data_IF_485766912367
#
_entry.id   IF_485766912367
#
_cell.length_a   1.000
_cell.length_b   1.000
_cell.length_c   1.000
_cell.angle_alpha   90.00
_cell.angle_beta   90.00
_cell.angle_gamma   90.00
#
_symmetry.space_group_name_H-M   'P 1'
#
loop_
_entity.id
_entity.type
_entity.pdbx_description
1 polymer ?
#
# COMPACT_ATOMS: atom_id res chain seq x y z
N UNK A 1 -8.76 -47.76 30.77
CA UNK A 1 -8.38 -48.53 29.49
C UNK A 1 -9.10 -47.36 28.72
N UNK A 2 -8.53 -46.69 27.99
CA UNK A 2 -7.86 -46.27 26.88
C UNK A 2 -8.75 -46.84 25.96
N UNK A 3 -9.15 -45.41 24.67
CA UNK A 3 -8.92 -45.69 23.25
C UNK A 3 -9.02 -44.23 23.19
N UNK A 4 -8.09 -43.63 22.39
CA UNK A 4 -8.01 -42.56 21.42
C UNK A 4 -8.30 -42.59 20.26
N UNK A 5 -8.99 -41.40 19.54
CA UNK A 5 -9.70 -41.53 18.11
C UNK A 5 -8.36 -40.28 17.67
N UNK A 6 -7.74 -40.60 16.84
CA UNK A 6 -7.14 -40.04 16.27
C UNK A 6 -7.41 -39.41 15.15
N UNK A 7 -7.54 -38.53 14.93
CA UNK A 7 -7.23 -37.44 13.95
C UNK A 7 -7.32 -37.88 11.76
N UNK A 8 -8.39 -37.26 11.32
CA UNK A 8 -7.46 -36.40 10.14
C UNK A 8 -8.55 -35.07 9.65
N UNK A 9 -8.09 -34.01 10.46
CA UNK A 9 -8.18 -32.38 10.44
C UNK A 9 -7.19 -32.69 9.07
N UNK A 10 -7.65 -32.36 7.45
CA UNK A 10 -6.36 -32.01 6.77
C UNK A 10 -6.62 -30.23 6.80
N UNK A 11 -5.32 -30.35 7.55
CA UNK A 11 -4.54 -28.90 7.47
C UNK A 11 -4.13 -28.65 6.37
N UNK A 12 -4.94 -28.06 5.69
CA UNK A 12 -4.69 -27.59 4.20
C UNK A 12 -4.47 -26.38 4.60
N UNK A 13 -3.39 -25.73 5.59
CA UNK A 13 -2.87 -24.63 5.60
C UNK A 13 -2.27 -23.67 4.37
N UNK A 14 -3.24 -22.69 3.91
CA UNK A 14 -2.11 -22.20 2.95
C UNK A 14 -1.05 -21.66 3.10
N UNK A 15 -0.32 -21.97 2.19
CA UNK A 15 1.59 -22.44 2.34
C UNK A 15 2.23 -21.06 2.55
N UNK A 16 2.56 -21.50 3.82
CA UNK A 16 3.93 -20.51 4.99
C UNK A 16 4.34 -19.84 3.51
N UNK A 17 4.05 -18.11 2.77
CA UNK A 17 5.16 -17.79 1.85
C UNK A 17 5.84 -16.96 2.82
N UNK A 18 7.26 -18.05 2.29
CA UNK A 18 8.88 -17.31 3.36
C UNK A 18 8.94 -16.24 2.95
N UNK A 19 9.03 -14.81 3.24
CA UNK A 19 9.29 -13.56 2.97
C UNK A 19 10.89 -13.56 1.68
N UNK A 20 11.53 -14.44 2.19
CA UNK A 20 12.69 -14.77 1.36
C UNK A 20 12.55 -15.11 0.43
N UNK A 21 11.43 -15.48 -0.55
CA UNK A 21 11.35 -15.72 -2.07
C UNK A 21 11.34 -14.50 -2.19
N UNK A 22 10.98 -13.57 -2.32
CA UNK A 22 10.33 -12.46 -3.01
C UNK A 22 11.63 -11.19 -3.06
N UNK A 23 12.85 -11.50 -1.66
CA UNK A 23 13.94 -11.05 -1.56
C UNK A 23 13.76 -9.61 -1.60
N UNK A 24 14.75 -8.97 -1.07
CA UNK A 24 15.27 -8.08 -0.11
C UNK A 24 14.33 -6.80 -0.35
N UNK A 25 14.02 -6.32 -1.74
CA UNK A 25 13.17 -5.61 -1.48
C UNK A 25 11.24 -5.29 -1.34
N UNK A 26 11.26 -6.78 -0.92
CA UNK A 26 10.09 -6.71 -0.75
C UNK A 26 9.88 -6.63 1.05
N UNK A 27 8.63 -5.68 0.84
CA UNK A 27 8.24 -5.27 2.13
C UNK A 27 7.19 -6.00 2.95
N UNK A 28 6.31 -6.40 3.59
CA UNK A 28 5.58 -7.03 4.06
C UNK A 28 5.05 -6.22 5.19
N UNK A 29 3.85 -4.99 5.14
CA UNK A 29 3.20 -4.51 6.51
C UNK A 29 2.92 -5.52 7.71
N UNK A 30 3.57 -4.97 8.41
CA UNK A 30 2.77 -5.79 9.89
C UNK A 30 1.59 -6.08 9.99
N UNK A 31 1.57 -7.52 9.77
CA UNK A 31 -0.14 -7.91 10.36
C UNK A 31 -0.71 -7.88 11.50
N UNK A 32 -1.38 -7.13 12.19
CA UNK A 32 -1.74 -7.18 13.57
C UNK A 32 -3.37 -7.43 13.81
N UNK A 33 -4.06 -7.67 14.75
CA UNK A 33 -5.40 -7.96 14.77
C UNK A 33 -6.16 -7.13 14.32
N UNK A 34 -6.20 -5.92 13.82
CA UNK A 34 -6.94 -4.98 13.30
C UNK A 34 -6.74 -4.76 11.89
N UNK A 35 -5.35 -5.32 10.79
CA UNK A 35 -5.05 -5.45 9.65
C UNK A 35 -6.07 -6.80 9.30
N UNK A 36 -5.91 -7.77 10.14
CA UNK A 36 -6.97 -8.88 9.83
C UNK A 36 -7.90 -8.71 9.90
N UNK A 37 -8.65 -8.15 10.95
CA UNK A 37 -10.07 -7.77 10.69
C UNK A 37 -10.95 -6.82 9.24
N UNK A 38 -9.68 -5.74 9.08
CA UNK A 38 -9.79 -5.15 7.65
C UNK A 38 -9.60 -6.04 6.59
N UNK A 39 -9.05 -6.79 6.64
CA UNK A 39 -9.17 -7.76 5.28
C UNK A 39 -9.87 -8.79 5.42
N UNK A 40 -10.45 -9.12 6.83
CA UNK A 40 -11.79 -10.18 6.43
C UNK A 40 -13.03 -9.13 6.10
N UNK A 41 -13.01 -8.33 6.08
CA UNK A 41 -14.14 -7.65 6.11
C UNK A 41 -14.35 -7.48 4.34
N UNK A 42 -13.54 -6.37 3.81
CA UNK A 42 -13.44 -6.21 2.59
C UNK A 42 -13.11 -7.44 1.88
N UNK A 43 -13.09 -8.81 2.38
CA UNK A 43 -12.86 -10.30 1.43
C UNK A 43 -14.30 -10.43 1.70
N UNK A 44 -15.32 -10.15 2.65
CA UNK A 44 -16.42 -10.82 2.81
C UNK A 44 -17.27 -10.66 1.92
N UNK A 45 -17.77 -12.05 0.74
CA UNK A 45 -18.61 -11.12 -0.53
C UNK A 45 -19.96 -10.81 -0.11
N UNK A 46 -20.49 -10.63 1.38
CA UNK A 46 -21.65 -10.20 1.88
C UNK A 46 -21.69 -9.07 2.15
N UNK A 47 -20.10 -8.31 2.55
CA UNK A 47 -19.62 -6.79 2.89
C UNK A 47 -20.86 -6.34 1.40
N UNK A 48 -21.47 -5.22 2.36
CA UNK A 48 -22.19 -3.87 1.90
C UNK A 48 -21.25 -2.87 0.89
N UNK A 49 -21.52 -2.43 0.28
CA UNK A 49 -20.69 -1.45 -1.00
C UNK A 49 -20.16 -0.20 -0.18
N UNK A 50 -20.56 0.64 1.39
CA UNK A 50 -20.33 1.39 2.12
C UNK A 50 -19.58 0.84 2.76
N UNK A 51 -19.84 -0.26 3.25
CA UNK A 51 -18.75 -1.10 4.41
C UNK A 51 -17.39 -1.57 3.43
N UNK A 52 -17.40 -1.93 2.22
CA UNK A 52 -16.03 -2.45 1.53
C UNK A 52 -15.32 -0.77 1.27
N UNK A 53 -15.95 0.14 1.22
CA UNK A 53 -15.55 1.26 0.52
C UNK A 53 -14.48 1.98 1.98
N UNK A 54 -15.49 1.96 2.80
CA UNK A 54 -14.88 2.70 4.21
C UNK A 54 -13.88 1.68 5.00
N UNK A 55 -14.23 0.60 4.92
CA UNK A 55 -12.58 -0.32 5.20
C UNK A 55 -11.98 -0.55 4.24
N UNK A 56 -11.73 -0.60 3.21
CA UNK A 56 -10.29 -0.36 1.88
C UNK A 56 -9.92 1.24 1.87
N UNK A 57 -10.87 2.00 2.60
CA UNK A 57 -9.75 3.63 2.83
C UNK A 57 -9.42 3.27 3.91
N UNK A 58 -9.65 2.33 4.64
CA UNK A 58 -8.90 2.47 6.19
C UNK A 58 -7.46 1.61 5.87
N UNK A 59 -7.22 0.67 5.17
CA UNK A 59 -6.54 -0.11 5.03
C UNK A 59 -5.47 0.34 4.01
N UNK A 60 -5.97 0.71 3.10
CA UNK A 60 -5.12 1.76 2.24
C UNK A 60 -4.38 2.76 2.79
N UNK A 61 -4.97 3.75 3.69
CA UNK A 61 -4.42 4.91 4.43
C UNK A 61 -3.02 3.49 5.24
N UNK A 62 -3.07 2.92 5.98
CA UNK A 62 -1.46 1.92 6.50
C UNK A 62 -1.06 1.41 5.46
N UNK A 63 -1.10 0.79 4.53
CA UNK A 63 -0.26 0.24 3.38
C UNK A 63 0.26 1.83 2.61
N UNK A 64 -0.60 3.10 2.64
CA UNK A 64 0.12 4.48 2.22
C UNK A 64 1.13 4.96 3.32
N UNK A 65 1.17 4.77 4.56
CA UNK A 65 1.91 5.47 5.47
C UNK A 65 3.10 4.80 5.58
N UNK A 66 3.12 3.59 5.37
CA UNK A 66 4.03 2.37 5.19
C UNK A 66 4.95 2.54 4.34
N UNK A 67 4.15 2.64 2.84
CA UNK A 67 4.89 3.06 1.84
C UNK A 67 6.31 4.50 1.89
N UNK A 68 5.02 5.39 2.46
CA UNK A 68 6.18 6.30 2.40
C UNK A 68 7.19 6.37 3.22
N UNK A 69 6.95 5.53 4.63
CA UNK A 69 8.49 5.07 5.52
C UNK A 69 9.35 4.89 4.46
N UNK A 70 9.26 4.03 3.18
CA UNK A 70 10.74 3.16 2.26
C UNK A 70 10.92 4.83 1.45
N UNK A 71 10.44 6.35 1.49
CA UNK A 71 10.75 6.82 0.86
C UNK A 71 12.33 7.44 1.51
N UNK A 72 13.47 8.46 0.89
CA UNK A 72 14.23 8.97 1.65
C UNK A 72 13.86 10.08 2.89
N UNK A 73 14.38 9.95 3.74
CA UNK A 73 14.30 11.44 4.96
C UNK A 73 15.59 11.89 4.91
N UNK A 74 15.75 12.96 5.31
CA UNK A 74 16.93 13.70 5.79
C UNK A 74 16.39 14.28 7.24
N UNK A 75 18.12 14.24 7.98
CA UNK A 75 18.14 14.71 9.48
C UNK A 75 17.48 15.71 9.35
N UNK A 76 16.74 16.53 10.85
CA UNK A 76 16.48 17.84 11.23
C UNK A 76 16.07 18.12 12.43
N UNK A 77 17.37 19.26 12.99
CA UNK A 77 16.81 19.38 14.46
C UNK A 77 16.04 20.72 14.40
N UNK A 78 15.16 20.80 15.17
CA UNK A 78 14.06 21.85 15.54
C UNK A 78 13.67 22.20 16.93
N UNK A 79 13.99 23.54 17.08
CA UNK A 79 13.48 24.04 18.36
C UNK A 79 12.12 24.11 18.95
N UNK A 80 11.82 23.24 20.17
CA UNK A 80 10.40 23.01 20.37
C UNK A 80 10.31 24.81 20.97
N UNK A 81 8.62 24.54 20.98
CA UNK A 81 8.14 25.18 22.68
C UNK A 81 8.39 26.29 23.34
N UNK A 82 9.08 24.65 24.36
CA UNK A 82 9.68 24.95 25.33
C UNK A 82 11.23 24.95 25.79
N UNK A 83 11.57 25.51 24.23
CA UNK A 83 13.13 25.85 24.02
C UNK A 83 14.45 24.84 23.84
N UNK A 84 13.89 23.54 23.88
CA UNK A 84 14.68 21.98 23.96
C UNK A 84 14.65 21.74 22.41
N UNK A 85 16.42 21.61 22.32
CA UNK A 85 16.10 20.86 21.06
C UNK A 85 15.93 19.19 20.66
N UNK A 86 15.11 19.37 19.84
CA UNK A 86 14.53 17.73 19.06
C UNK A 86 15.12 17.53 17.97
N UNK A 87 16.18 16.18 18.09
CA UNK A 87 16.74 15.87 16.97
C UNK A 87 15.51 14.82 16.32
N UNK A 88 15.24 15.41 14.88
CA UNK A 88 13.93 14.34 13.99
C UNK A 88 14.36 14.49 12.70
N UNK A 89 13.07 13.89 11.94
CA UNK A 89 13.15 13.42 10.53
C UNK A 89 12.56 14.27 9.86
N UNK A 90 13.21 14.88 8.38
CA UNK A 90 12.16 15.48 7.36
C UNK A 90 12.48 14.48 6.41
N UNK A 91 11.21 14.83 5.71
CA UNK A 91 10.50 14.41 4.53
C UNK A 91 11.35 14.71 3.24
N UNK A 92 11.76 13.91 2.38
CA UNK A 92 12.82 14.55 1.23
C UNK A 92 11.60 15.18 0.15
N UNK A 93 11.92 15.89 -0.70
CA UNK A 93 10.94 16.74 -1.76
C UNK A 93 11.14 16.28 -2.95
N UNK A 94 10.72 16.06 -3.66
CA UNK A 94 11.03 14.99 -4.95
C UNK A 94 10.15 14.17 -5.36
N UNK A 95 9.14 13.56 -4.36
CA UNK A 95 8.49 12.46 -4.61
C UNK A 95 6.84 12.84 -5.27
N UNK A 96 6.62 11.79 -6.42
CA UNK A 96 5.35 11.88 -6.76
C UNK A 96 4.54 10.38 -6.81
N UNK A 97 2.98 10.62 -6.50
CA UNK A 97 1.83 9.15 -7.24
C UNK A 97 1.76 9.06 -8.74
N UNK A 98 1.93 7.84 -9.00
CA UNK A 98 1.29 7.77 -10.23
C UNK A 98 0.06 6.45 -9.84
N UNK A 99 -0.77 6.67 -10.53
CA UNK A 99 -1.94 5.67 -10.45
C UNK A 99 -2.17 4.81 -11.81
N UNK A 100 -2.50 3.73 -11.68
CA UNK A 100 -2.84 2.80 -12.75
C UNK A 100 -4.35 2.82 -12.62
N UNK A 101 -5.64 3.29 -13.62
CA UNK A 101 -6.68 3.82 -13.98
C UNK A 101 -7.09 2.30 -14.73
N UNK A 102 -8.41 1.39 -13.54
CA UNK A 102 -8.93 2.87 -12.81
C UNK A 102 -8.98 2.03 -11.16
N UNK A 103 -8.34 1.16 -10.76
CA UNK A 103 -8.61 0.37 -9.38
C UNK A 103 -7.37 1.84 -8.56
N UNK A 104 -6.24 1.78 -9.54
CA UNK A 104 -4.97 2.58 -8.63
C UNK A 104 -5.86 3.76 -8.32
N UNK A 105 -6.98 4.35 -8.37
CA UNK A 105 -7.77 5.57 -8.66
C UNK A 105 -8.03 5.69 -6.86
N UNK A 106 -8.10 4.46 -6.31
CA UNK A 106 -9.03 4.24 -5.12
C UNK A 106 -8.13 4.96 -3.80
N UNK A 107 -6.63 4.84 -4.39
CA UNK A 107 -5.46 5.52 -3.71
C UNK A 107 -5.24 6.40 -3.38
N UNK A 108 -5.74 7.23 -4.51
CA UNK A 108 -4.78 8.28 -4.47
C UNK A 108 -5.80 9.49 -3.26
N UNK A 109 -6.72 9.10 -3.02
CA UNK A 109 -7.62 9.58 -1.85
C UNK A 109 -6.30 9.61 -0.64
N UNK A 110 -5.91 8.38 -0.22
CA UNK A 110 -5.52 8.00 0.48
C UNK A 110 -3.81 8.60 0.27
N UNK A 111 -3.24 8.81 -0.53
CA UNK A 111 -2.00 9.39 -0.86
C UNK A 111 -2.01 10.92 -0.44
N UNK A 112 -3.27 11.64 -1.25
CA UNK A 112 -3.30 13.16 -0.70
C UNK A 112 -3.56 14.06 0.83
N UNK A 113 -4.49 12.84 1.65
CA UNK A 113 -4.55 12.95 2.93
C UNK A 113 -3.45 12.99 3.91
N UNK A 114 -2.72 12.01 3.65
CA UNK A 114 -1.10 11.80 3.97
C UNK A 114 -0.14 13.40 3.51
N UNK A 115 -0.06 13.12 1.99
CA UNK A 115 1.00 14.34 1.25
C UNK A 115 -0.40 15.14 0.79
N UNK A 116 -0.50 16.52 1.28
CA UNK A 116 -1.29 17.46 0.85
C UNK A 116 -0.81 17.97 -0.27
N UNK A 117 0.51 18.04 -0.80
CA UNK A 117 1.01 18.62 -2.06
C UNK A 117 1.92 17.52 -3.18
N UNK A 118 1.64 16.48 -2.80
CA UNK A 118 2.06 15.60 -3.87
C UNK A 118 1.49 15.45 -5.27
N UNK A 119 2.29 15.20 -6.60
CA UNK A 119 1.63 15.57 -7.72
C UNK A 119 1.32 13.83 -7.96
N UNK A 120 0.14 13.85 -8.73
CA UNK A 120 -0.12 12.09 -9.24
C UNK A 120 -0.66 12.67 -10.60
N UNK A 121 0.32 11.35 -11.40
CA UNK A 121 0.27 11.13 -12.68
C UNK A 121 -0.76 9.79 -12.97
N UNK A 122 -1.04 9.62 -14.32
CA UNK A 122 -1.87 8.41 -14.15
C UNK A 122 -1.69 7.68 -15.19
N UNK A 123 -1.78 5.99 -15.44
CA UNK A 123 -1.68 5.44 -16.21
C UNK A 123 -2.57 4.66 -16.64
N UNK A 124 -3.27 4.80 -17.94
CA UNK A 124 -4.27 3.63 -18.38
C UNK A 124 -3.94 2.98 -19.28
N UNK A 125 -3.58 1.47 -18.60
CA UNK A 125 -3.71 0.28 -20.00
C UNK A 125 -4.94 -0.56 -19.86
N UNK A 126 -4.75 -0.70 -21.47
CA UNK A 126 -5.71 -1.64 -21.60
C UNK A 126 -5.26 -3.18 -22.28
N UNK A 127 -5.81 -4.28 -21.92
CA UNK A 127 -5.56 -5.45 -22.58
C UNK A 127 -5.83 -5.79 -23.71
N UNK A 128 -5.19 -5.96 -24.86
CA UNK A 128 -5.78 -6.52 -25.89
C UNK A 128 -6.61 -7.40 -26.12
N UNK A 129 -7.55 -7.70 -26.90
CA UNK A 129 -8.76 -8.64 -26.74
C UNK A 129 -8.41 -10.00 -27.11
N UNK A 130 -7.05 -10.16 -28.39
CA UNK A 130 -6.75 -10.89 -29.21
C UNK A 130 -5.63 -11.74 -28.24
N UNK A 131 -4.30 -11.13 -28.49
CA UNK A 131 -3.26 -11.23 -27.42
C UNK A 131 -3.03 -10.93 -26.50
N UNK A 132 -4.32 -10.53 -25.63
CA UNK A 132 -4.11 -10.54 -23.79
C UNK A 132 -2.89 -9.65 -24.05
N UNK A 133 -2.56 -9.08 -24.33
CA UNK A 133 -0.66 -8.31 -24.08
C UNK A 133 -1.27 -6.55 -23.35
N UNK A 134 -0.96 -6.55 -22.52
CA UNK A 134 -0.91 -5.06 -22.28
C UNK A 134 -0.38 -4.17 -22.71
N UNK A 135 -1.18 -2.52 -23.25
CA UNK A 135 -0.75 -1.89 -24.22
C UNK A 135 -1.21 -0.54 -23.41
N UNK A 136 -0.46 0.64 -23.05
CA UNK A 136 -0.80 2.17 -22.77
C UNK A 136 -0.95 2.67 -23.79
N UNK A 137 -2.45 2.89 -23.29
CA UNK A 137 -3.54 3.72 -23.96
C UNK A 137 -3.30 5.18 -23.74
N UNK A 138 -3.28 6.04 -22.76
CA UNK A 138 -2.92 6.73 -21.89
C UNK A 138 -2.04 7.15 -20.86
N UNK A 139 -1.00 7.86 -20.70
CA UNK A 139 -0.41 7.94 -19.78
C UNK A 139 -0.15 9.22 -19.49
N UNK A 140 -0.14 10.45 -18.27
CA UNK A 140 0.13 11.52 -18.29
C UNK A 140 0.89 11.71 -16.94
N UNK A 141 2.11 12.51 -16.92
CA UNK A 141 2.50 12.26 -15.68
C UNK A 141 3.54 14.29 -15.69
N UNK A 142 3.90 14.48 -14.41
CA UNK A 142 4.27 15.32 -14.44
C UNK A 142 5.86 15.96 -14.97
N UNK A 143 5.95 16.67 -15.43
CA UNK A 143 7.08 17.14 -16.42
C UNK A 143 8.29 17.08 -15.98
N UNK A 144 8.68 16.58 -14.60
CA UNK A 144 9.88 16.53 -13.78
C UNK A 144 9.92 14.82 -13.63
N UNK A 145 9.48 14.10 -13.77
CA UNK A 145 9.07 12.45 -13.08
C UNK A 145 10.71 11.67 -13.18
N UNK A 146 10.98 11.66 -14.26
CA UNK A 146 12.92 11.18 -14.51
C UNK A 146 13.39 11.77 -13.34
N UNK A 147 12.93 12.38 -12.74
CA UNK A 147 13.77 13.02 -11.47
C UNK A 147 13.60 12.85 -10.15
N UNK A 148 12.32 12.15 -10.10
CA UNK A 148 11.26 11.90 -9.05
C UNK A 148 11.28 10.54 -8.53
N UNK A 149 10.89 10.65 -7.35
CA UNK A 149 11.00 9.15 -6.70
C UNK A 149 9.30 8.73 -6.99
N UNK A 150 8.78 7.90 -7.41
CA UNK A 150 7.86 7.50 -8.14
C UNK A 150 6.78 6.22 -7.19
N UNK A 151 5.97 6.54 -5.77
CA UNK A 151 4.97 5.64 -5.74
C UNK A 151 3.94 5.32 -6.46
N UNK A 152 3.85 3.99 -7.44
CA UNK A 152 3.50 3.11 -8.27
C UNK A 152 1.80 2.77 -7.94
#
# INVERSE_FOLDING_TARGET
>A
MCSEVNNTHDDTTPSSTNPADYGCNFRILDNNDQILELQTIIRDKNTTRSDFKFYADRLIRLVIEESLNQLPYSDCSVVTPTGAIYDGLKYRSGNCGVSIVRSGEAMEQGLRDCCRSIRIGKILVESDAETHAARVVYARFPDDIARRQVLL
#
